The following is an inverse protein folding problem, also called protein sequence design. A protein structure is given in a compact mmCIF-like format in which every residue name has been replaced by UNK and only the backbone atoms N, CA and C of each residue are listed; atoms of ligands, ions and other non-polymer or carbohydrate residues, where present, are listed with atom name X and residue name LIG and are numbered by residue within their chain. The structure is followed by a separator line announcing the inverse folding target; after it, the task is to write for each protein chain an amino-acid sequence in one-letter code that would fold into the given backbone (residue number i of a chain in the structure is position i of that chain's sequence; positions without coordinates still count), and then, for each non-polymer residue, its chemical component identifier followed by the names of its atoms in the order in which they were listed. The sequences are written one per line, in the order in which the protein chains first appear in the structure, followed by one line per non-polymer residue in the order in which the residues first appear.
data_IF_293711213299
#
_entry.id   IF_293711213299
#
_cell.length_a   1.000
_cell.length_b   1.000
_cell.length_c   1.000
_cell.angle_alpha   90.00
_cell.angle_beta   90.00
_cell.angle_gamma   90.00
#
_symmetry.space_group_name_H-M   'P 1'
#
loop_
_entity.id
_entity.type
_entity.pdbx_description
1 polymer ?
#
# COMPACT_ATOMS: atom_id res chain seq x y z
N UNK A 1 -15.74 -22.00 -10.92
CA UNK A 1 -16.29 -21.08 -10.05
C UNK A 1 -15.90 -20.67 -8.95
N UNK A 2 -14.99 -19.39 -8.95
CA UNK A 2 -14.43 -19.58 -7.86
C UNK A 2 -14.80 -17.87 -6.87
N UNK A 3 -15.68 -18.22 -6.07
CA UNK A 3 -16.59 -17.64 -5.07
C UNK A 3 -15.49 -16.25 -3.99
N UNK A 4 -15.99 -15.45 -4.90
CA UNK A 4 -15.21 -14.19 -4.07
C UNK A 4 -16.23 -14.33 -2.61
N UNK A 5 -15.33 -14.74 -1.63
CA UNK A 5 -15.87 -14.81 -0.39
C UNK A 5 -14.20 -14.74 0.57
N UNK A 6 -14.14 -12.96 0.59
CA UNK A 6 -13.62 -13.00 2.81
C UNK A 6 -13.26 -11.43 2.17
N UNK A 7 -13.11 -10.28 1.42
CA UNK A 7 -12.76 -9.07 1.33
C UNK A 7 -13.66 -8.56 1.57
N UNK A 8 -14.32 -7.45 2.55
CA UNK A 8 -14.80 -6.59 2.69
C UNK A 8 -15.15 -5.38 1.97
N UNK A 9 -14.30 -5.08 0.65
CA UNK A 9 -14.20 -4.36 -0.19
C UNK A 9 -14.69 -4.77 -1.70
N UNK A 10 -15.00 -3.86 -2.47
CA UNK A 10 -15.93 -3.84 -4.15
C UNK A 10 -14.91 -4.71 -4.55
N UNK A 11 -15.22 -5.21 -5.90
CA UNK A 11 -14.35 -6.03 -6.49
C UNK A 11 -12.99 -5.12 -7.39
N UNK A 12 -12.75 -4.00 -7.73
CA UNK A 12 -12.05 -2.95 -8.21
C UNK A 12 -11.21 -2.54 -7.56
N UNK A 13 -11.76 -2.49 -5.85
CA UNK A 13 -10.51 -2.15 -4.70
C UNK A 13 -9.53 -3.26 -4.25
N UNK A 14 -10.17 -4.98 -4.51
CA UNK A 14 -9.81 -6.04 -3.93
C UNK A 14 -8.66 -6.13 -5.23
N UNK A 15 -9.09 -5.82 -6.67
CA UNK A 15 -8.28 -6.05 -7.97
C UNK A 15 -6.73 -4.62 -7.79
N UNK A 16 -7.00 -3.84 -7.07
CA UNK A 16 -6.25 -2.57 -7.13
C UNK A 16 -5.48 -2.70 -5.79
N UNK A 17 -5.84 -3.48 -4.94
CA UNK A 17 -4.81 -3.77 -3.75
C UNK A 17 -3.64 -5.13 -4.08
N UNK A 18 -4.52 -6.18 -4.96
CA UNK A 18 -3.80 -7.41 -5.96
C UNK A 18 -2.96 -6.48 -6.76
N UNK A 19 -3.24 -5.76 -7.48
CA UNK A 19 -2.22 -4.95 -8.36
C UNK A 19 -0.61 -4.39 -7.32
N UNK A 20 -1.24 -3.71 -6.48
CA UNK A 20 -0.18 -3.05 -5.43
C UNK A 20 0.48 -3.82 -4.67
N UNK A 21 0.02 -5.19 -4.22
CA UNK A 21 0.93 -6.12 -3.96
C UNK A 21 1.64 -6.85 -4.77
N UNK A 22 1.20 -7.22 -6.08
CA UNK A 22 2.12 -7.20 -7.15
C UNK A 22 3.66 -6.52 -6.95
N UNK A 23 3.46 -5.69 -6.97
CA UNK A 23 4.55 -4.42 -7.19
C UNK A 23 5.28 -4.23 -6.08
N UNK A 24 4.33 -4.46 -4.71
CA UNK A 24 5.09 -4.16 -3.38
C UNK A 24 6.67 -5.55 -3.20
N UNK A 25 6.14 -6.52 -4.17
CA UNK A 25 6.98 -7.70 -3.54
C UNK A 25 8.78 -7.23 -4.31
N UNK A 26 8.86 -6.64 -5.47
CA UNK A 26 9.84 -6.00 -5.69
C UNK A 26 10.86 -4.74 -5.41
N UNK A 27 9.93 -4.18 -4.30
CA UNK A 27 10.33 -2.94 -3.23
C UNK A 27 11.19 -3.78 -2.18
N UNK A 28 12.17 -2.60 -1.61
CA UNK A 28 13.62 -3.19 -0.36
C UNK A 28 13.20 -2.38 0.55
N UNK A 29 12.53 -2.58 1.70
CA UNK A 29 12.65 -2.48 3.01
C UNK A 29 13.28 -2.00 3.98
N UNK A 30 13.42 -1.29 4.73
CA UNK A 30 14.83 -0.49 5.77
C UNK A 30 14.05 0.19 6.07
N UNK A 31 14.46 0.12 8.18
CA UNK A 31 13.96 0.65 8.95
C UNK A 31 15.22 1.54 9.19
N UNK A 32 13.70 2.85 9.65
CA UNK A 32 14.59 4.04 9.25
C UNK A 32 14.55 4.28 10.97
N UNK A 33 16.50 4.12 11.26
CA UNK A 33 16.78 4.13 12.36
C UNK A 33 15.99 3.26 13.91
N UNK A 34 15.98 3.81 15.13
CA UNK A 34 15.23 3.12 15.72
C UNK A 34 13.56 3.58 16.19
N UNK A 35 13.56 4.65 14.79
CA UNK A 35 11.66 5.15 15.09
C UNK A 35 10.79 4.12 14.72
N UNK A 36 10.22 3.65 15.96
CA UNK A 36 9.06 2.73 15.51
C UNK A 36 7.89 3.13 14.27
N UNK A 37 7.49 2.68 13.55
CA UNK A 37 6.89 2.61 11.97
C UNK A 37 7.00 3.38 11.11
N UNK A 38 8.47 3.54 11.34
CA UNK A 38 8.78 4.30 9.91
C UNK A 38 10.08 3.41 9.09
N UNK A 39 9.51 3.16 7.76
CA UNK A 39 10.20 2.64 6.69
C UNK A 39 10.86 3.26 5.38
N UNK A 40 12.16 3.38 5.12
CA UNK A 40 12.66 3.31 3.97
C UNK A 40 12.85 2.54 2.74
N UNK A 41 11.09 2.95 2.06
CA UNK A 41 11.13 1.67 0.69
C UNK A 41 11.70 2.85 -0.47
N UNK A 42 12.29 1.41 -0.87
CA UNK A 42 13.78 1.43 -2.40
C UNK A 42 12.86 0.80 -3.62
N UNK A 43 12.65 1.06 -4.40
CA UNK A 43 11.75 1.04 -5.99
C UNK A 43 12.55 0.90 -6.91
N UNK A 44 12.80 -0.09 -7.60
CA UNK A 44 13.64 -0.48 -9.19
C UNK A 44 12.79 0.44 -9.61
N UNK A 45 12.90 1.65 -10.20
CA UNK A 45 12.57 2.22 -11.50
C UNK A 45 12.79 1.26 -12.59
N UNK A 46 11.89 0.68 -13.56
CA UNK A 46 12.26 0.38 -14.71
C UNK A 46 12.72 1.72 -15.85
N UNK A 47 13.73 1.89 -16.00
CA UNK A 47 14.17 2.60 -16.99
C UNK A 47 13.64 2.47 -18.28
N UNK A 48 12.33 3.13 -19.30
CA UNK A 48 12.52 3.31 -20.58
C UNK A 48 13.66 2.88 -21.45
N UNK A 49 13.44 3.01 -22.55
CA UNK A 49 13.95 2.47 -23.91
C UNK A 49 14.90 3.86 -23.34
N UNK A 50 16.49 3.65 -23.42
CA UNK A 50 17.26 4.64 -23.13
C UNK A 50 17.46 5.66 -21.70
N UNK A 51 16.81 5.27 -20.73
CA UNK A 51 16.86 5.89 -19.45
C UNK A 51 17.67 4.78 -18.71
N UNK A 52 18.57 5.40 -17.98
CA UNK A 52 18.73 4.60 -16.69
C UNK A 52 17.87 3.76 -15.29
N UNK A 53 18.32 2.93 -14.82
CA UNK A 53 17.42 2.35 -13.85
C UNK A 53 17.52 3.45 -12.49
N UNK A 54 16.62 4.21 -12.36
CA UNK A 54 16.33 5.32 -11.57
C UNK A 54 16.24 4.53 -10.05
N UNK A 55 16.74 4.47 -9.39
CA UNK A 55 16.29 3.78 -7.94
C UNK A 55 15.60 5.24 -7.07
N UNK A 56 14.82 4.82 -6.24
CA UNK A 56 13.80 5.76 -5.88
C UNK A 56 13.92 5.34 -4.40
N UNK A 57 13.85 6.02 -2.92
CA UNK A 57 13.37 5.76 -2.06
C UNK A 57 12.02 6.59 -1.52
N UNK A 58 11.16 6.08 -0.88
CA UNK A 58 10.16 7.04 -0.34
C UNK A 58 10.14 6.73 1.30
N UNK A 59 9.79 7.32 1.96
CA UNK A 59 9.14 7.46 3.33
C UNK A 59 8.17 7.55 4.10
N UNK A 60 7.71 5.49 4.37
CA UNK A 60 6.60 5.61 5.02
C UNK A 60 5.96 5.45 6.49
N UNK A 61 5.26 6.11 6.52
CA UNK A 61 4.82 6.26 8.22
C UNK A 61 3.51 5.13 8.36
N UNK A 62 3.50 4.15 8.98
CA UNK A 62 2.05 3.22 9.45
C UNK A 62 1.59 3.87 10.63
N UNK A 63 0.76 3.90 10.84
CA UNK A 63 -0.14 4.70 12.05
C UNK A 63 -0.72 3.13 12.86
N UNK A 64 -1.15 3.71 14.06
CA UNK A 64 -2.00 2.56 14.40
C UNK A 64 -3.13 1.95 14.20
N UNK A 65 -3.18 0.22 13.96
CA UNK A 65 -4.35 -0.07 12.88
C UNK A 65 -5.45 0.29 13.19
N UNK A 66 -5.71 0.73 14.96
CA UNK A 66 -7.51 1.31 15.32
C UNK A 66 -7.61 3.13 14.54
N UNK A 67 -6.20 3.32 14.03
CA UNK A 67 -6.84 5.14 13.50
C UNK A 67 -7.13 4.75 11.88
N UNK A 68 -6.74 3.57 11.12
CA UNK A 68 -6.40 3.62 9.49
C UNK A 68 -5.60 4.64 8.74
N UNK A 69 -4.72 5.14 9.51
CA UNK A 69 -3.99 6.18 9.22
C UNK A 69 -2.62 5.59 8.47
N UNK A 70 -2.10 6.15 7.45
CA UNK A 70 -0.46 5.87 7.19
C UNK A 70 -0.40 6.81 6.21
N UNK A 71 0.93 7.67 6.02
CA UNK A 71 1.47 8.37 5.42
C UNK A 71 2.25 7.60 4.47
N UNK A 72 2.52 7.93 3.13
CA UNK A 72 3.56 7.74 2.17
C UNK A 72 4.48 9.36 1.11
N UNK A 73 5.84 9.28 1.33
CA UNK A 73 6.31 10.61 0.36
C UNK A 73 5.71 10.84 -1.07
N UNK A 74 4.93 9.58 -1.70
CA UNK A 74 5.16 9.32 -2.93
C UNK A 74 3.15 10.33 -3.29
N UNK A 75 2.52 10.49 -1.53
CA UNK A 75 1.36 11.24 -1.67
C UNK A 75 -0.21 10.36 -2.15
N UNK A 76 0.10 9.51 -2.63
CA UNK A 76 -0.83 8.52 -3.01
C UNK A 76 -1.94 7.95 -1.86
N UNK A 77 -1.40 7.46 -0.88
CA UNK A 77 -2.38 7.22 0.35
C UNK A 77 -3.41 8.34 0.94
N UNK A 78 -2.58 9.90 0.60
CA UNK A 78 -3.30 11.18 1.16
C UNK A 78 -4.15 11.51 -0.36
N UNK A 79 -4.52 11.23 -1.25
CA UNK A 79 -4.91 11.50 -2.42
C UNK A 79 -5.64 10.51 -2.76
N UNK A 80 -5.34 8.88 -3.18
CA UNK A 80 -6.46 8.35 -3.43
C UNK A 80 -7.42 7.43 -2.11
N UNK A 81 -7.30 7.83 -0.41
CA UNK A 81 -7.10 7.36 0.55
C UNK A 81 -7.62 5.88 0.44
N UNK A 82 -6.57 4.86 -0.12
CA UNK A 82 -6.13 3.67 0.24
C UNK A 82 -4.51 3.19 -0.28
N UNK A 83 -3.81 2.70 0.35
CA UNK A 83 -2.53 2.02 0.53
C UNK A 83 -2.04 2.04 -0.66
N UNK A 84 -0.90 2.93 -0.94
CA UNK A 84 -0.10 2.45 -2.04
C UNK A 84 1.09 1.49 -1.92
N UNK A 85 1.63 1.04 -3.34
CA UNK A 85 2.92 -0.35 -3.41
C UNK A 85 3.91 -0.38 -1.87
N UNK A 86 3.80 0.97 -1.56
CA UNK A 86 5.18 1.23 -0.29
C UNK A 86 4.36 0.99 0.73
N UNK A 87 3.47 1.66 1.01
CA UNK A 87 2.59 1.12 2.27
C UNK A 87 2.30 -0.32 2.42
N UNK A 88 2.24 -0.82 1.56
CA UNK A 88 1.98 -2.75 1.47
C UNK A 88 3.57 -3.52 1.32
N UNK A 89 4.22 -3.11 0.92
CA UNK A 89 5.45 -3.49 1.05
C UNK A 89 6.20 -3.20 2.95
N UNK A 90 6.05 -2.00 3.28
CA UNK A 90 6.01 -1.68 4.58
C UNK A 90 4.96 -2.72 5.84
N UNK A 91 4.13 -3.04 5.34
CA UNK A 91 2.92 -4.07 6.06
C UNK A 91 3.47 -4.85 6.07
N UNK A 92 3.90 -5.48 5.51
CA UNK A 92 4.32 -6.66 4.90
C UNK A 92 5.75 -7.62 5.81
N UNK A 93 6.53 -6.33 5.95
CA UNK A 93 7.93 -6.21 6.70
C UNK A 93 7.53 -6.93 8.31
N UNK A 94 6.57 -5.89 8.48
CA UNK A 94 6.05 -6.69 10.04
C UNK A 94 4.64 -7.34 10.04
N UNK A 95 4.46 -7.82 9.25
CA UNK A 95 3.44 -8.74 8.98
C UNK A 95 2.18 -7.99 9.18
N UNK A 96 2.07 -6.59 8.82
CA UNK A 96 0.84 -6.07 9.46
C UNK A 96 -0.35 -6.27 7.99
N UNK A 97 -1.99 -6.36 8.33
CA UNK A 97 -2.59 -6.58 7.52
C UNK A 97 -2.56 -4.95 6.70
N UNK A 98 -2.70 -4.90 5.64
CA UNK A 98 -2.63 -3.43 4.81
C UNK A 98 -4.34 -2.97 4.37
N UNK A 99 -4.65 -4.21 4.36
CA UNK A 99 -6.01 -3.55 4.54
C UNK A 99 -7.03 -2.73 5.31
N UNK A 100 -6.29 -2.52 6.55
CA UNK A 100 -6.70 -1.69 7.50
C UNK A 100 -6.31 -0.11 7.06
N UNK A 101 -6.10 -0.06 6.37
CA UNK A 101 -5.12 1.30 5.66
C UNK A 101 -6.32 1.64 4.44
N UNK A 102 -7.35 1.31 4.15
CA UNK A 102 -7.96 0.73 3.21
C UNK A 102 -9.03 2.44 3.91
N UNK A 103 -9.42 3.16 3.47
CA UNK A 103 -11.06 4.12 4.11
C UNK A 103 -11.92 3.12 3.65
N UNK A 104 -12.88 3.88 5.01
CA UNK A 104 -14.10 2.99 5.02
C UNK A 104 -15.26 3.19 3.71
N UNK A 105 -15.02 4.05 2.98
CA UNK A 105 -15.57 4.28 1.74
C UNK A 105 -15.64 3.44 0.79
N UNK A 106 -14.59 2.33 0.98
CA UNK A 106 -14.61 1.48 0.21
C UNK A 106 -15.05 0.31 -0.03
N UNK A 107 -15.72 0.16 1.45
CA UNK A 107 -16.39 -1.31 1.70
C UNK A 107 -17.69 -1.55 0.79
N UNK A 108 -18.08 -2.61 0.92
CA UNK A 108 -19.30 -2.94 -0.22
C UNK A 108 -20.42 -2.72 0.29
N UNK A 109 -20.48 -2.34 1.62
CA UNK A 109 -21.70 -1.76 2.20
C UNK A 109 -22.18 -0.11 2.19
N UNK A 110 -21.06 0.15 2.34
CA UNK A 110 -21.18 1.91 1.57
C UNK A 110 -21.21 2.07 0.18
N UNK A 111 -20.92 1.58 -0.98
CA UNK A 111 -20.85 1.22 -2.28
C UNK A 111 -21.93 0.90 -2.60
N UNK A 112 -22.54 -0.21 -2.16
CA UNK A 112 -23.57 -0.26 -2.99
C UNK A 112 -25.20 0.91 -2.21
N UNK A 113 -24.65 1.00 -1.04
CA UNK A 113 -25.83 2.03 -0.09
C UNK A 113 -25.50 3.37 -0.48
N UNK A 114 -24.70 4.02 -1.75
CA UNK A 114 -24.67 5.25 -1.94
C UNK A 114 -25.53 5.14 -3.16
#
# INVERSE_FOLDING_TARGET
QMSNTQTPFCKKMAEYLQEKAKKARFHTVITTGNVRRKWEVTCRTKGGFGSSTGVMTHKVTLGHESDNTCSCSCNKPKLLHKPCSHVLAACAKIKLDSTSYVSMFYLKDRVLNA
#
